data_IF_410066330436
#
_entry.id   IF_410066330436
#
_cell.length_a   1.000
_cell.length_b   1.000
_cell.length_c   1.000
_cell.angle_alpha   90.00
_cell.angle_beta   90.00
_cell.angle_gamma   90.00
#
_symmetry.space_group_name_H-M   'P 1'
#
loop_
_entity.id
_entity.type
_entity.pdbx_description
1 polymer ?
#
# COMPACT_ATOMS: atom_id res chain seq x y z
N UNK A 1 -19.60 -12.68 -1.25
CA UNK A 1 -19.15 -11.18 -1.38
C UNK A 1 -18.32 -10.97 -0.32
N UNK A 2 -17.00 -10.43 -0.81
CA UNK A 2 -15.76 -9.84 0.44
C UNK A 2 -16.81 -9.21 1.08
N UNK A 3 -16.61 -8.31 2.50
CA UNK A 3 -17.14 -7.15 3.14
C UNK A 3 -16.10 -6.29 2.73
N UNK A 4 -15.98 -4.52 3.59
CA UNK A 4 -15.00 -3.89 3.21
C UNK A 4 -14.39 -3.96 4.03
N UNK A 5 -14.42 -4.13 5.18
CA UNK A 5 -13.53 -4.27 6.47
C UNK A 5 -12.39 -5.22 5.91
N UNK A 6 -12.52 -6.83 5.48
CA UNK A 6 -11.44 -7.88 4.68
C UNK A 6 -10.90 -6.95 3.37
N UNK A 7 -12.10 -6.88 2.71
CA UNK A 7 -11.21 -5.88 1.42
C UNK A 7 -9.77 -5.16 2.04
N UNK A 8 -10.45 -3.77 3.20
CA UNK A 8 -9.21 -3.01 3.70
C UNK A 8 -8.03 -3.55 4.10
N UNK A 9 -8.36 -4.69 4.98
CA UNK A 9 -7.12 -5.38 5.11
C UNK A 9 -6.30 -5.92 4.26
N UNK A 10 -7.28 -7.06 3.17
CA UNK A 10 -6.45 -7.20 1.73
C UNK A 10 -5.54 -5.96 1.54
N UNK A 11 -6.39 -4.45 0.91
CA UNK A 11 -5.30 -3.64 0.33
C UNK A 11 -4.52 -3.42 1.13
N UNK A 12 -4.22 -2.99 2.58
CA UNK A 12 -3.17 -2.78 3.91
C UNK A 12 -2.13 -3.74 3.25
N UNK A 13 -2.49 -5.45 3.45
CA UNK A 13 -1.63 -6.47 3.57
C UNK A 13 -1.04 -6.54 1.92
N UNK A 14 -1.33 -6.36 1.08
CA UNK A 14 -0.99 -6.16 -0.35
C UNK A 14 0.23 -4.62 -0.75
N UNK A 15 0.09 -4.06 0.47
CA UNK A 15 1.21 -2.99 0.35
C UNK A 15 2.64 -3.83 0.89
N UNK A 16 2.20 -4.47 2.26
CA UNK A 16 3.40 -4.86 2.36
C UNK A 16 4.11 -6.50 2.29
N UNK A 17 3.10 -7.10 1.74
CA UNK A 17 3.55 -8.81 0.74
C UNK A 17 2.62 -8.86 -0.30
N UNK A 18 3.12 -9.50 -1.22
CA UNK A 18 1.96 -10.41 -2.56
C UNK A 18 1.30 -11.26 -2.07
N UNK A 19 -0.27 -10.44 -2.39
CA UNK A 19 -1.48 -11.65 -2.02
C UNK A 19 -1.16 -12.94 -2.93
N UNK A 20 -1.89 -13.87 -2.34
CA UNK A 20 -2.36 -14.76 -3.01
C UNK A 20 -3.20 -14.26 -4.32
N UNK A 21 -2.95 -15.25 -5.59
CA UNK A 21 -3.98 -14.62 -6.62
C UNK A 21 -5.18 -14.15 -6.44
N UNK A 22 -5.43 -16.02 -5.97
CA UNK A 22 -7.46 -15.42 -5.56
C UNK A 22 -7.62 -14.66 -4.70
N UNK A 23 -7.06 -14.02 -4.13
CA UNK A 23 -7.23 -13.14 -2.87
C UNK A 23 -7.41 -11.35 -3.27
N UNK A 24 -6.27 -11.52 -4.55
CA UNK A 24 -6.17 -10.41 -5.47
C UNK A 24 -7.38 -9.99 -6.08
N UNK A 25 -7.87 -10.83 -6.65
CA UNK A 25 -9.01 -11.29 -7.88
C UNK A 25 -10.00 -10.92 -7.45
N UNK A 26 -10.53 -11.61 -6.26
CA UNK A 26 -12.13 -10.90 -5.02
C UNK A 26 -11.21 -9.69 -4.71
N UNK A 27 -10.72 -9.34 -4.42
CA UNK A 27 -10.22 -7.85 -4.24
C UNK A 27 -10.64 -6.89 -5.19
N UNK A 28 -10.09 -7.02 -6.05
CA UNK A 28 -10.26 -6.54 -7.34
C UNK A 28 -11.91 -6.00 -7.41
N UNK A 29 -12.56 -7.50 -7.91
CA UNK A 29 -13.97 -7.45 -8.19
C UNK A 29 -14.84 -6.77 -7.22
N UNK A 30 -14.12 -6.58 -6.02
CA UNK A 30 -15.03 -5.45 -5.02
C UNK A 30 -14.95 -4.11 -5.42
N UNK A 31 -13.69 -3.69 -5.85
CA UNK A 31 -13.10 -2.10 -5.92
C UNK A 31 -13.90 -1.97 -7.29
N UNK A 32 -14.35 -2.97 -8.23
CA UNK A 32 -15.48 -2.32 -8.95
C UNK A 32 -16.37 -1.88 -8.67
N UNK A 33 -16.68 -2.51 -7.52
CA UNK A 33 -18.16 -2.21 -7.26
C UNK A 33 -18.58 -1.00 -5.76
N UNK A 34 -17.51 -1.03 -5.16
CA UNK A 34 -17.41 -0.33 -4.13
C UNK A 34 -16.58 1.32 -4.08
N UNK A 35 -17.21 2.40 -3.87
CA UNK A 35 -16.08 3.48 -4.13
C UNK A 35 -15.13 3.54 -3.44
N UNK A 36 -16.05 3.71 -1.86
CA UNK A 36 -14.78 3.73 -0.92
C UNK A 36 -13.41 3.54 -1.02
N UNK A 37 -14.07 1.80 -1.10
CA UNK A 37 -12.55 0.92 -0.93
C UNK A 37 -11.63 1.00 -2.06
N UNK A 38 -12.26 1.47 -3.12
CA UNK A 38 -11.44 1.93 -4.45
C UNK A 38 -10.72 3.35 -4.03
N UNK A 39 -11.61 4.15 -3.14
CA UNK A 39 -10.28 5.17 -2.58
C UNK A 39 -9.33 5.14 -1.72
N UNK A 40 -9.94 4.27 -0.84
CA UNK A 40 -8.48 4.14 0.44
C UNK A 40 -7.48 2.93 -1.02
N UNK A 41 -7.70 2.11 -1.67
CA UNK A 41 -6.45 1.83 -2.29
C UNK A 41 -5.56 2.44 -3.07
N UNK A 42 -6.21 3.33 -3.59
CA UNK A 42 -6.07 4.77 -4.60
C UNK A 42 -5.06 5.43 -2.95
N UNK A 43 -5.42 6.09 -2.39
CA UNK A 43 -4.68 6.82 -1.50
C UNK A 43 -3.35 6.10 -0.74
N UNK A 44 -3.46 4.41 -0.27
CA UNK A 44 -2.46 3.51 0.49
C UNK A 44 -1.26 3.68 -1.39
N UNK A 45 -1.79 3.41 -2.56
CA UNK A 45 -0.91 3.59 -3.54
C UNK A 45 -0.32 4.92 -3.53
N UNK A 46 -0.82 5.80 -3.18
CA UNK A 46 0.04 7.54 -3.43
C UNK A 46 0.39 7.58 -2.19
N UNK A 47 0.39 7.79 -0.99
CA UNK A 47 1.11 7.26 0.10
C UNK A 47 2.48 6.20 -0.24
N UNK A 48 2.26 5.31 -0.66
CA UNK A 48 3.73 4.23 -0.84
C UNK A 48 4.60 4.98 -1.88
N UNK A 49 4.06 5.29 -2.79
CA UNK A 49 4.39 6.15 -3.76
C UNK A 49 5.32 7.57 -3.31
N UNK A 50 4.79 8.23 -3.10
CA UNK A 50 5.42 9.52 -1.86
C UNK A 50 6.58 9.15 -1.03
N UNK A 51 6.14 7.86 -0.33
CA UNK A 51 7.50 7.73 1.03
C UNK A 51 8.79 7.16 0.10
N UNK A 52 8.25 6.45 -0.81
CA UNK A 52 9.58 5.78 -1.52
C UNK A 52 10.37 6.92 -2.78
N UNK A 53 9.51 7.76 -3.12
CA UNK A 53 9.91 9.28 -3.62
C UNK A 53 10.82 9.77 -2.53
N UNK A 54 10.67 10.10 -1.53
CA UNK A 54 11.11 10.66 -0.32
C UNK A 54 12.49 10.04 0.33
N UNK A 55 12.44 8.62 0.37
CA UNK A 55 13.46 8.00 0.72
C UNK A 55 14.67 8.00 -0.55
N UNK A 56 14.43 8.40 -1.81
CA UNK A 56 14.92 8.36 -2.73
C UNK A 56 15.80 9.91 -2.91
N UNK A 57 15.35 11.06 -2.36
CA UNK A 57 15.40 12.57 -2.64
C UNK A 57 16.55 12.68 -1.04
N UNK A 58 16.81 11.29 -0.39
CA UNK A 58 18.23 11.70 0.90
C UNK A 58 19.27 11.51 -0.38
N UNK A 59 20.12 12.69 -0.91
CA UNK A 59 21.55 12.94 -1.23
C UNK A 59 22.27 12.04 -0.41
N UNK A 60 23.46 11.16 -0.15
CA UNK A 60 24.29 10.28 0.46
C UNK A 60 25.23 11.26 1.20
N UNK A 61 24.53 12.75 2.08
CA UNK A 61 26.02 13.54 2.93
C UNK A 61 24.97 14.00 3.84
N UNK A 62 25.60 13.62 5.25
CA UNK A 62 25.65 13.54 6.36
C UNK A 62 25.17 12.83 7.24
N UNK A 63 24.95 11.79 7.92
CA UNK A 63 25.34 11.36 9.17
C UNK A 63 26.34 10.30 9.40
N UNK A 64 27.60 10.87 9.65
CA UNK A 64 28.91 9.87 10.38
C UNK A 64 28.45 10.42 11.65
N UNK A 65 27.00 9.18 12.37
CA UNK A 65 26.92 8.87 13.38
C UNK A 65 28.04 8.67 14.09
N UNK A 66 28.23 9.21 15.85
CA UNK A 66 29.71 8.48 16.24
C UNK A 66 29.72 7.20 16.60
N UNK A 67 30.22 6.29 16.40
CA UNK A 67 30.79 5.08 16.88
C UNK A 67 31.69 4.94 17.79
N UNK A 68 30.23 4.68 19.13
CA UNK A 68 31.14 4.92 20.86
C UNK A 68 30.83 3.12 20.42
#
# INVERSE_FOLDING_TARGET
MLDCKTVSRLISDGQDTRLPGPERARMRLHLVLCEACRNVNEQMGFLRRAMRQLGRETPEDEDAGPKR
#
